data_IF_169453174472
#
_entry.id   IF_169453174472
#
_cell.length_a   1.000
_cell.length_b   1.000
_cell.length_c   1.000
_cell.angle_alpha   90.00
_cell.angle_beta   90.00
_cell.angle_gamma   90.00
#
_symmetry.space_group_name_H-M   'P 1'
#
loop_
_entity.id
_entity.type
_entity.pdbx_description
1 polymer ?
#
# COMPACT_ATOMS: atom_id res chain seq x y z
N UNK A 1 33.11 -8.73 -2.51
CA UNK A 1 32.60 -8.34 -0.54
C UNK A 1 31.14 -8.96 -0.92
N UNK A 2 31.02 -9.59 0.15
CA UNK A 2 29.93 -10.60 0.06
C UNK A 2 29.20 -9.69 0.59
N UNK A 3 27.26 -10.31 0.25
CA UNK A 3 26.08 -9.84 0.48
C UNK A 3 25.72 -9.41 1.73
N UNK A 4 26.10 -10.45 2.36
CA UNK A 4 25.57 -10.73 4.21
C UNK A 4 26.61 -9.86 4.66
N UNK A 5 28.02 -9.65 4.19
CA UNK A 5 28.84 -8.71 4.67
C UNK A 5 28.25 -7.53 4.45
N UNK A 6 28.47 -6.75 3.22
CA UNK A 6 27.59 -5.62 3.34
C UNK A 6 26.43 -5.51 3.67
N UNK A 7 26.09 -6.07 3.56
CA UNK A 7 24.24 -5.86 4.44
C UNK A 7 24.93 -5.13 6.18
N UNK A 8 25.42 -6.31 6.71
CA UNK A 8 25.57 -6.14 7.96
C UNK A 8 26.04 -4.60 8.39
N UNK A 9 27.02 -4.73 7.75
CA UNK A 9 28.35 -3.30 7.90
C UNK A 9 27.42 -2.32 7.71
N UNK A 10 26.49 -2.19 6.71
CA UNK A 10 25.33 -0.91 7.17
C UNK A 10 24.47 -0.93 7.67
N UNK A 11 24.28 -1.96 8.16
CA UNK A 11 23.14 -2.09 9.29
C UNK A 11 24.00 -1.73 10.57
N UNK A 12 24.94 -1.72 10.63
CA UNK A 12 25.53 -1.25 12.02
C UNK A 12 26.33 -0.11 11.81
N UNK A 13 26.49 0.34 10.67
CA UNK A 13 26.96 1.59 10.70
C UNK A 13 25.54 2.66 10.97
N UNK A 14 24.15 2.04 10.43
CA UNK A 14 23.01 3.36 10.36
C UNK A 14 22.31 3.29 11.78
N UNK A 15 22.55 2.14 12.86
CA UNK A 15 22.16 1.85 14.13
C UNK A 15 20.97 1.05 14.07
N UNK A 16 21.11 0.15 13.03
CA UNK A 16 20.28 -1.11 12.80
C UNK A 16 20.66 -2.18 13.66
N UNK A 17 20.02 -2.97 13.74
CA UNK A 17 20.02 -4.37 15.08
C UNK A 17 19.06 -5.83 14.33
N UNK A 18 19.93 -6.30 14.28
CA UNK A 18 19.23 -8.15 14.10
C UNK A 18 18.26 -8.13 14.90
N UNK A 19 16.97 -8.43 15.06
CA UNK A 19 15.89 -8.86 15.49
C UNK A 19 15.50 -10.66 15.33
N UNK A 20 15.07 -11.12 16.96
CA UNK A 20 14.67 -12.42 16.34
C UNK A 20 13.16 -12.28 15.52
N UNK A 21 12.91 -12.81 14.94
CA UNK A 21 11.60 -13.07 14.01
C UNK A 21 11.39 -14.12 13.50
N UNK A 22 10.23 -14.94 14.19
CA UNK A 22 10.05 -16.54 14.33
C UNK A 22 9.94 -17.01 12.40
N UNK A 23 9.16 -16.23 11.13
CA UNK A 23 9.73 -16.93 10.19
C UNK A 23 10.87 -16.29 9.30
N UNK A 24 11.46 -15.15 9.55
CA UNK A 24 12.94 -15.09 9.08
C UNK A 24 13.96 -14.70 9.76
N UNK A 25 15.22 -15.42 9.24
CA UNK A 25 16.83 -15.14 9.91
C UNK A 25 17.66 -14.31 9.62
N UNK A 26 17.07 -13.81 8.91
CA UNK A 26 17.42 -12.27 8.21
C UNK A 26 16.68 -11.10 8.45
N UNK A 27 16.38 -10.30 9.92
CA UNK A 27 15.57 -9.12 9.91
C UNK A 27 17.08 -8.48 10.88
N UNK A 28 16.38 -7.37 10.48
CA UNK A 28 16.69 -5.82 11.29
C UNK A 28 15.92 -4.84 11.29
N UNK A 29 15.87 -4.17 12.91
CA UNK A 29 15.23 -3.29 13.05
C UNK A 29 15.89 -2.02 13.50
N UNK A 30 15.36 -1.35 13.46
CA UNK A 30 15.42 0.21 13.88
C UNK A 30 14.11 1.48 14.11
N UNK A 31 13.98 1.43 15.63
CA UNK A 31 12.70 1.78 16.07
C UNK A 31 11.59 0.76 15.77
N UNK A 32 10.63 1.59 15.28
CA UNK A 32 9.37 0.50 14.87
C UNK A 32 9.60 0.12 13.11
N UNK A 33 10.80 0.27 12.62
CA UNK A 33 11.23 0.05 11.39
C UNK A 33 11.59 -1.77 11.34
N UNK A 34 11.44 -2.26 10.39
CA UNK A 34 11.71 -3.81 10.61
C UNK A 34 12.18 -3.57 8.41
N UNK A 35 13.51 -4.43 8.39
CA UNK A 35 14.14 -4.72 7.08
C UNK A 35 13.92 -6.41 7.16
N UNK A 36 13.84 -7.41 6.45
CA UNK A 36 13.87 -8.30 6.30
C UNK A 36 14.07 -8.95 4.85
N UNK A 37 15.50 -9.35 5.24
CA UNK A 37 16.35 -9.86 3.94
C UNK A 37 16.25 -11.08 3.31
N UNK A 38 15.97 -11.71 2.23
CA UNK A 38 16.41 -13.13 1.66
C UNK A 38 17.62 -13.11 1.04
N UNK A 39 18.87 -13.83 1.34
CA UNK A 39 20.01 -13.97 0.26
C UNK A 39 19.83 -15.41 -0.32
N UNK A 40 20.71 -14.91 -1.51
CA UNK A 40 21.08 -16.39 -1.76
C UNK A 40 21.75 -17.69 -0.61
N UNK A 41 21.52 -18.88 -1.68
CA UNK A 41 22.01 -19.84 -0.71
C UNK A 41 23.67 -19.57 -0.01
N UNK A 42 24.58 -18.41 -1.22
CA UNK A 42 25.75 -18.59 -0.41
C UNK A 42 26.42 -17.71 -0.14
N UNK A 43 25.33 -16.82 0.56
CA UNK A 43 25.57 -15.39 0.95
C UNK A 43 25.52 -14.63 -0.31
N UNK A 44 25.94 -14.50 -1.30
CA UNK A 44 26.98 -13.60 -2.49
C UNK A 44 25.99 -12.53 -2.70
N UNK A 45 24.96 -12.62 -2.83
CA UNK A 45 23.52 -11.74 -3.59
C UNK A 45 22.45 -12.01 -2.58
N UNK A 46 22.02 -10.94 -2.63
CA UNK A 46 20.21 -10.71 -1.87
C UNK A 46 19.50 -10.60 -3.45
N UNK A 47 18.91 -12.06 -2.93
CA UNK A 47 17.79 -12.44 -3.68
C UNK A 47 16.72 -11.78 -3.59
N UNK A 48 16.13 -11.32 -2.50
CA UNK A 48 14.83 -10.10 -2.34
C UNK A 48 15.04 -9.46 -0.67
N UNK A 49 14.06 -8.66 -0.87
CA UNK A 49 14.23 -7.64 0.84
C UNK A 49 12.92 -7.20 0.75
N UNK A 50 12.23 -6.80 1.98
CA UNK A 50 11.30 -6.50 2.32
C UNK A 50 11.45 -5.23 3.26
N UNK A 51 11.41 -4.03 3.20
CA UNK A 51 11.31 -3.06 4.06
C UNK A 51 9.87 -2.16 4.74
N UNK A 52 10.11 -2.54 5.83
CA UNK A 52 8.66 -2.34 6.56
C UNK A 52 8.85 -0.60 7.06
N UNK A 53 8.47 0.55 6.78
CA UNK A 53 9.38 1.92 7.26
C UNK A 53 8.18 2.21 8.76
N UNK A 54 6.51 1.47 8.76
CA UNK A 54 5.87 2.14 9.75
C UNK A 54 5.54 0.98 10.85
N UNK A 55 6.44 -0.32 11.03
CA UNK A 55 5.63 -1.53 12.11
C UNK A 55 6.57 -2.14 12.12
N UNK A 56 6.12 -3.87 12.50
CA UNK A 56 7.17 -5.18 12.97
C UNK A 56 7.07 -5.65 11.58
N UNK A 57 5.63 -5.44 11.04
CA UNK A 57 5.24 -6.32 9.44
C UNK A 57 5.27 -7.58 9.98
N UNK A 58 5.19 -8.63 8.97
CA UNK A 58 5.24 -9.84 8.96
C UNK A 58 6.06 -10.81 7.83
N UNK A 59 6.36 -9.92 6.97
CA UNK A 59 7.57 -10.48 5.98
C UNK A 59 6.52 -11.22 5.02
N UNK A 60 5.30 -10.84 4.94
CA UNK A 60 4.46 -11.78 4.12
C UNK A 60 4.12 -10.88 3.27
N UNK A 61 3.37 -11.42 1.58
CA UNK A 61 2.50 -10.17 1.15
C UNK A 61 1.36 -10.02 0.96
N UNK A 62 1.05 -10.65 2.33
CA UNK A 62 -0.51 -10.31 2.21
C UNK A 62 -0.78 -9.44 3.57
N UNK A 63 0.68 -9.10 4.18
CA UNK A 63 0.80 -8.32 5.22
C UNK A 63 0.48 -6.63 4.57
N UNK A 64 -0.77 -5.88 5.74
CA UNK A 64 -1.77 -5.11 5.10
C UNK A 64 -0.02 -3.59 5.54
N UNK A 65 0.57 -4.18 6.33
CA UNK A 65 1.69 -3.26 6.81
C UNK A 65 2.43 -2.76 5.86
N UNK A 66 2.77 -1.22 5.36
CA UNK A 66 2.97 -0.61 4.45
C UNK A 66 4.36 -1.44 4.40
N UNK A 67 5.26 -1.48 3.48
CA UNK A 67 5.95 -1.83 2.72
C UNK A 67 6.88 -1.49 1.58
N UNK A 68 8.46 -1.22 1.23
CA UNK A 68 8.89 -1.53 -0.02
C UNK A 68 9.39 -2.81 -0.08
N UNK A 69 9.78 -3.26 -1.03
CA UNK A 69 9.77 -4.42 -1.68
C UNK A 69 11.11 -4.67 -2.94
N UNK A 70 12.23 -5.78 -2.78
CA UNK A 70 12.87 -5.93 -3.98
C UNK A 70 12.37 -7.19 -4.18
N UNK A 71 12.65 -7.88 -5.35
CA UNK A 71 12.56 -9.28 -5.85
C UNK A 71 12.75 -9.33 -7.05
N UNK A 72 12.82 -10.94 -8.03
CA UNK A 72 12.88 -11.19 -8.89
C UNK A 72 14.14 -11.01 -9.95
N UNK A 73 14.02 -10.93 -11.19
CA UNK A 73 14.66 -10.61 -12.48
C UNK A 73 15.32 -9.29 -12.36
N UNK A 74 16.60 -8.55 -12.30
CA UNK A 74 17.21 -6.97 -12.83
C UNK A 74 17.71 -6.67 -11.39
N UNK A 75 17.92 -5.24 -12.22
CA UNK A 75 18.02 -4.44 -10.81
C UNK A 75 19.39 -4.53 -9.85
N UNK A 76 20.24 -3.91 -9.29
CA UNK A 76 21.43 -3.80 -7.81
C UNK A 76 20.18 -3.82 -6.94
N UNK A 77 19.95 -5.49 -6.10
CA UNK A 77 18.98 -5.30 -4.81
C UNK A 77 20.31 -5.08 -3.64
N UNK A 78 21.28 -5.16 -4.04
CA UNK A 78 22.05 -5.44 -2.42
C UNK A 78 22.18 -3.78 -2.42
N UNK A 79 22.33 -2.88 -3.81
CA UNK A 79 22.33 -0.95 -2.95
C UNK A 79 21.45 -0.75 -2.71
N UNK A 80 20.02 -1.17 -3.50
CA UNK A 80 18.58 -0.62 -2.90
C UNK A 80 18.62 -1.51 -1.24
N UNK A 81 18.88 -2.74 -0.93
CA UNK A 81 18.94 -2.87 0.41
C UNK A 81 20.05 -1.77 1.37
N UNK A 82 21.21 -1.72 1.31
CA UNK A 82 21.89 -0.73 1.88
C UNK A 82 21.71 1.05 1.56
N UNK A 83 20.84 1.25 0.53
CA UNK A 83 20.64 2.50 0.59
C UNK A 83 18.83 1.97 1.56
N UNK A 84 18.50 1.37 1.63
CA UNK A 84 16.85 1.52 3.03
C UNK A 84 17.46 1.95 4.29
N UNK A 85 19.05 0.88 4.29
CA UNK A 85 19.46 0.84 5.19
C UNK A 85 20.41 2.15 5.76
N UNK A 86 20.63 2.59 4.68
CA UNK A 86 21.28 4.46 5.03
C UNK A 86 20.78 5.39 5.04
N UNK A 87 19.10 5.28 4.69
CA UNK A 87 17.89 6.07 4.66
C UNK A 87 18.27 6.95 6.58
N UNK A 88 18.17 7.85 6.12
CA UNK A 88 18.31 7.99 7.97
C UNK A 88 16.25 8.03 8.56
N UNK A 89 16.28 7.54 8.92
CA UNK A 89 14.97 7.72 10.15
C UNK A 89 14.45 8.96 9.90
N UNK A 90 13.58 9.30 8.49
CA UNK A 90 13.04 10.99 8.09
C UNK A 90 11.77 9.94 8.83
N UNK A 91 10.76 10.98 9.26
CA UNK A 91 9.94 10.92 9.92
C UNK A 91 9.05 12.18 8.31
N UNK A 92 9.47 11.11 7.53
CA UNK A 92 8.80 11.48 6.56
C UNK A 92 7.88 9.48 6.57
N UNK A 93 6.75 9.59 7.97
CA UNK A 93 6.17 8.50 7.84
C UNK A 93 5.04 8.51 6.48
N UNK A 94 5.30 7.55 5.91
CA UNK A 94 4.17 6.83 4.83
C UNK A 94 3.13 7.92 4.94
N UNK A 95 2.80 8.30 3.86
CA UNK A 95 1.61 9.73 3.95
C UNK A 95 0.66 9.56 4.75
N UNK A 96 -0.08 10.23 5.78
CA UNK A 96 -0.81 10.24 6.70
C UNK A 96 -2.51 10.29 5.89
N UNK A 97 -2.46 10.52 4.31
CA UNK A 97 -3.51 10.47 3.55
C UNK A 97 -3.47 8.74 3.11
N UNK A 98 -4.57 8.26 2.80
CA UNK A 98 -5.01 7.16 1.85
C UNK A 98 -6.22 7.12 0.83
N UNK A 99 -5.78 7.25 -0.15
CA UNK A 99 -6.89 7.13 -1.33
C UNK A 99 -7.10 6.12 -1.80
N UNK A 100 -8.65 6.00 -1.72
CA UNK A 100 -9.47 4.61 -1.65
C UNK A 100 -10.26 4.24 -3.04
N UNK A 101 -9.49 3.56 -3.80
CA UNK A 101 -10.50 3.17 -4.45
C UNK A 101 -11.16 1.59 -4.74
N UNK A 102 -11.97 1.30 -5.64
CA UNK A 102 -12.93 -0.01 -4.89
C UNK A 102 -12.35 -1.13 -6.25
N UNK A 103 -12.42 -2.64 -6.05
CA UNK A 103 -11.92 -3.22 -6.73
C UNK A 103 -13.09 -3.39 -8.28
N UNK A 104 -13.16 -4.12 -9.26
CA UNK A 104 -14.13 -4.05 -9.84
C UNK A 104 -14.28 -5.69 -10.51
N UNK A 105 -15.64 -5.83 -11.19
CA UNK A 105 -15.77 -6.96 -11.34
C UNK A 105 -15.38 -7.96 -12.82
N UNK A 106 -15.29 -6.97 -14.30
CA UNK A 106 -13.91 -7.88 -14.48
C UNK A 106 -12.87 -7.61 -14.47
N UNK A 107 -11.86 -9.04 -14.26
CA UNK A 107 -10.87 -9.32 -14.18
C UNK A 107 -9.98 -9.62 -15.41
N UNK A 108 -8.29 -9.75 -15.77
CA UNK A 108 -7.96 -10.78 -16.17
C UNK A 108 -7.97 -12.41 -15.77
N UNK A 109 -7.88 -13.48 -16.96
CA UNK A 109 -8.01 -14.65 -16.18
C UNK A 109 -7.02 -15.36 -15.74
N UNK A 110 -6.37 -14.24 -14.82
CA UNK A 110 -4.69 -14.63 -14.52
C UNK A 110 -4.49 -13.82 -13.63
N UNK A 111 -3.29 -14.54 -12.94
CA UNK A 111 -2.76 -13.22 -11.45
C UNK A 111 -2.16 -12.52 -11.95
N UNK A 112 -1.94 -11.01 -11.47
CA UNK A 112 -1.59 -9.99 -11.91
C UNK A 112 -1.62 -8.95 -10.53
N UNK A 113 -0.37 -7.79 -10.83
CA UNK A 113 -0.76 -6.47 -10.23
C UNK A 113 -2.44 -6.31 -9.40
N UNK A 114 -2.48 -6.12 -8.73
CA UNK A 114 -3.97 -5.65 -8.65
C UNK A 114 -4.46 -4.40 -9.14
N UNK A 115 -3.71 -3.46 -9.31
CA UNK A 115 -4.03 -2.07 -9.92
C UNK A 115 -4.18 -2.61 -11.82
N UNK A 116 -3.60 -4.08 -12.03
CA UNK A 116 -3.46 -4.15 -13.62
C UNK A 116 -4.61 -5.16 -13.89
N UNK A 117 -4.97 -5.84 -12.49
CA UNK A 117 -5.92 -7.45 -12.63
C UNK A 117 -7.08 -6.82 -12.95
N UNK A 118 -7.94 -5.67 -13.03
CA UNK A 118 -8.89 -5.43 -13.27
C UNK A 118 -9.31 -4.24 -14.90
N UNK A 119 -9.94 -5.14 -15.40
CA UNK A 119 -9.23 -4.93 -16.90
C UNK A 119 -10.71 -3.87 -17.46
N UNK A 120 -11.70 -2.92 -17.14
CA UNK A 120 -12.36 -2.22 -16.90
C UNK A 120 -12.09 -0.38 -17.12
N UNK A 121 -12.04 -0.08 -18.41
CA UNK A 121 -11.86 1.03 -18.72
C UNK A 121 -12.11 2.10 -17.38
N UNK A 122 -13.56 2.20 -16.92
CA UNK A 122 -13.65 2.83 -15.28
C UNK A 122 -12.46 2.37 -14.38
N UNK A 123 -12.21 1.16 -14.23
CA UNK A 123 -11.47 0.96 -13.40
C UNK A 123 -9.65 1.73 -13.73
N UNK A 124 -9.45 1.61 -14.93
CA UNK A 124 -8.13 2.07 -15.38
C UNK A 124 -8.06 4.00 -15.41
N UNK A 125 -9.56 4.48 -15.19
CA UNK A 125 -9.38 5.56 -15.15
C UNK A 125 -9.57 6.20 -13.36
N UNK A 126 -10.02 5.43 -12.80
CA UNK A 126 -9.75 5.32 -11.64
C UNK A 126 -8.37 5.53 -10.59
N UNK A 127 -8.29 4.10 -11.34
CA UNK A 127 -6.73 4.44 -10.48
C UNK A 127 -5.49 5.59 -10.94
N UNK A 128 -5.68 6.05 -12.54
CA UNK A 128 -4.99 7.15 -12.96
C UNK A 128 -5.48 8.01 -11.83
N UNK A 129 -6.35 8.61 -11.70
CA UNK A 129 -7.04 9.65 -10.90
C UNK A 129 -6.84 9.47 -9.97
N UNK A 130 -6.82 8.73 -9.07
CA UNK A 130 -6.27 7.79 -7.68
C UNK A 130 -4.81 8.33 -7.46
N UNK A 131 -3.81 8.16 -8.17
CA UNK A 131 -2.70 7.96 -8.56
C UNK A 131 -2.47 9.58 -8.50
N UNK A 132 -3.26 10.28 -9.25
CA UNK A 132 -2.81 11.74 -9.61
C UNK A 132 -3.07 12.74 -8.30
N UNK A 133 -4.38 11.79 -7.84
CA UNK A 133 -4.47 12.87 -6.76
C UNK A 133 -3.73 12.54 -5.71
N UNK A 134 -3.32 11.62 -5.54
CA UNK A 134 -2.21 10.77 -4.32
C UNK A 134 -0.76 11.57 -4.45
N UNK A 135 -0.45 12.01 -5.86
CA UNK A 135 0.52 12.75 -5.56
C UNK A 135 0.56 14.21 -5.03
N UNK A 136 -0.66 14.73 -5.83
CA UNK A 136 -0.99 16.20 -5.47
C UNK A 136 -1.06 16.09 -4.09
N UNK A 137 -1.53 15.80 -3.10
CA UNK A 137 -2.06 15.59 -1.36
C UNK A 137 -0.84 14.45 -0.60
N UNK A 138 0.14 14.33 -1.41
CA UNK A 138 0.80 13.46 -0.60
C UNK A 138 0.53 12.17 0.02
N UNK A 139 -0.38 11.02 -0.70
CA UNK A 139 -0.94 10.21 -0.44
C UNK A 139 -0.21 8.92 -0.99
N UNK A 140 -1.38 7.67 -0.54
CA UNK A 140 -1.00 6.65 -0.82
C UNK A 140 -2.11 6.16 -1.75
N UNK A 141 -1.69 5.31 -2.26
CA UNK A 141 -3.08 5.03 -3.47
C UNK A 141 -3.50 2.94 -2.63
N UNK A 142 -4.67 2.97 -2.43
CA UNK A 142 -4.79 0.81 -2.39
C UNK A 142 -6.44 0.67 -2.92
N UNK A 143 -6.21 -0.28 -2.85
CA UNK A 143 -7.76 -0.94 -3.65
C UNK A 143 -8.31 -1.35 -2.22
N UNK A 144 -9.92 -1.26 -2.65
CA UNK A 144 -10.34 -2.17 -1.27
C UNK A 144 -11.22 -3.00 -2.17
N UNK A 145 -10.73 -4.44 -1.94
CA UNK A 145 -11.00 -5.85 -2.89
C UNK A 145 -12.41 -6.18 -1.50
N UNK A 146 -13.26 -6.90 -1.93
CA UNK A 146 -14.16 -7.52 -1.47
C UNK A 146 -13.67 -9.05 -0.51
N UNK A 147 -12.61 -9.62 -1.41
CA UNK A 147 -11.40 -10.88 -1.47
C UNK A 147 -10.85 -10.48 -0.23
N UNK A 148 -10.05 -9.90 -0.07
CA UNK A 148 -8.96 -9.44 0.32
C UNK A 148 -8.69 -8.25 1.42
N UNK A 149 -9.53 -6.96 1.10
CA UNK A 149 -9.68 -6.40 2.27
C UNK A 149 -8.77 -4.95 1.79
N UNK A 150 -7.75 -4.72 2.17
CA UNK A 150 -7.14 -3.46 2.05
C UNK A 150 -5.58 -4.06 1.05
N UNK A 151 -5.60 -3.51 -0.74
CA UNK A 151 -4.84 -4.64 -1.40
C UNK A 151 -4.02 -3.00 -2.09
N UNK A 152 -2.35 -3.15 -1.93
CA UNK A 152 -1.76 -2.45 -2.60
C UNK A 152 -1.52 -2.55 -4.68
N UNK A 153 -1.65 -1.68 -5.14
CA UNK A 153 -1.67 -1.81 -6.63
C UNK A 153 -0.96 -2.82 -7.24
N UNK A 154 0.73 -2.87 -6.88
CA UNK A 154 1.64 -4.10 -6.89
C UNK A 154 1.46 -5.35 -6.82
N UNK A 155 0.48 -5.45 -5.79
CA UNK A 155 0.32 -6.96 -4.88
C UNK A 155 -0.34 -7.83 -6.34
N UNK A 156 0.46 -8.79 -6.37
CA UNK A 156 0.05 -10.01 -7.68
C UNK A 156 -1.24 -10.36 -6.79
N UNK A 157 -2.13 -10.45 -6.90
CA UNK A 157 -3.29 -11.31 -6.59
C UNK A 157 -4.00 -12.43 -8.18
N UNK A 158 -4.61 -13.34 -7.60
CA UNK A 158 -5.15 -14.28 -8.44
C UNK A 158 -6.94 -13.72 -8.74
N UNK A 159 -7.48 -13.93 -9.77
CA UNK A 159 -9.08 -13.60 -10.28
C UNK A 159 -9.98 -14.64 -9.14
N UNK A 160 -11.01 -13.79 -9.03
CA UNK A 160 -12.17 -14.39 -7.99
C UNK A 160 -13.34 -13.83 -8.14
N UNK A 161 -13.96 -14.63 -7.63
CA UNK A 161 -15.36 -13.99 -7.75
C UNK A 161 -16.36 -13.72 -6.40
N UNK A 162 -16.04 -13.00 -5.75
CA UNK A 162 -16.55 -12.28 -4.29
C UNK A 162 -16.89 -11.05 -4.42
N UNK A 163 -18.15 -10.45 -3.08
CA UNK A 163 -18.53 -9.36 -3.17
C UNK A 163 -18.80 -9.74 -1.63
N UNK A 164 -18.72 -7.73 -1.24
CA UNK A 164 -18.76 -7.47 0.04
C UNK A 164 -20.15 -8.37 0.73
N UNK A 165 -20.53 -8.78 1.90
CA UNK A 165 -21.65 -9.46 2.57
C UNK A 165 -21.74 -11.42 2.11
N UNK A 166 -20.93 -11.54 1.06
CA UNK A 166 -21.45 -13.01 0.31
C UNK A 166 -20.06 -13.53 1.15
N UNK A 167 -20.34 -14.98 1.28
CA UNK A 167 -19.22 -15.95 2.08
C UNK A 167 -17.97 -15.96 1.01
N UNK A 168 -16.96 -15.63 2.38
CA UNK A 168 -15.29 -15.71 1.26
C UNK A 168 -14.66 -14.06 1.60
N UNK A 169 -15.90 -13.24 1.47
CA UNK A 169 -15.67 -11.86 1.59
C UNK A 169 -14.98 -11.68 3.05
N UNK A 170 -13.67 -10.76 2.90
CA UNK A 170 -13.21 -10.16 3.71
C UNK A 170 -14.66 -9.24 5.36
N UNK A 171 -14.12 -9.83 6.45
CA UNK A 171 -14.81 -9.08 7.51
C UNK A 171 -14.61 -7.84 7.72
N UNK A 172 -15.51 -7.23 8.23
CA UNK A 172 -14.95 -6.03 8.64
C UNK A 172 -14.25 -5.32 9.48
N UNK A 173 -13.75 -6.49 10.36
CA UNK A 173 -13.19 -6.33 11.31
C UNK A 173 -11.52 -6.42 11.51
N UNK A 174 -11.21 -7.48 10.27
CA UNK A 174 -10.55 -7.30 9.16
C UNK A 174 -10.21 -6.26 8.83
N UNK A 175 -11.17 -5.71 8.50
CA UNK A 175 -10.85 -4.40 7.40
C UNK A 175 -10.02 -2.86 8.08
N UNK A 176 -10.78 -3.13 9.38
CA UNK A 176 -10.11 -1.99 10.81
C UNK A 176 -9.04 -2.66 11.04
N UNK A 177 -8.43 -3.45 11.34
CA UNK A 177 -7.11 -3.83 11.70
C UNK A 177 -6.22 -3.99 10.54
N UNK A 178 -6.71 -3.81 9.54
CA UNK A 178 -6.09 -3.41 7.93
C UNK A 178 -5.72 -1.77 7.78
N UNK A 179 -6.18 -1.15 8.31
CA UNK A 179 -6.45 0.23 8.48
C UNK A 179 -5.76 0.79 9.29
N UNK A 180 -5.79 0.37 10.49
CA UNK A 180 -5.25 0.65 11.72
C UNK A 180 -3.76 0.41 11.43
N UNK A 181 -3.51 -0.85 10.73
CA UNK A 181 -2.04 -1.00 10.55
C UNK A 181 -1.19 0.08 9.20
N UNK A 182 -2.41 0.87 9.06
CA UNK A 182 -1.74 1.47 7.78
C UNK A 182 -1.43 2.85 8.35
N UNK A 183 -1.40 3.21 9.67
CA UNK A 183 -0.86 4.64 10.31
C UNK A 183 -1.48 5.80 9.96
N UNK A 184 -2.96 5.70 9.19
CA UNK A 184 -2.95 7.12 8.55
C UNK A 184 -4.10 7.74 9.08
N UNK A 185 -4.09 9.30 9.19
CA UNK A 185 -5.15 9.87 9.58
C UNK A 185 -6.11 10.21 8.64
N UNK A 186 -5.96 10.01 7.30
CA UNK A 186 -7.34 10.56 6.67
C UNK A 186 -7.71 9.29 5.21
N UNK A 187 -8.88 9.32 5.05
CA UNK A 187 -8.89 8.25 4.06
C UNK A 187 -9.80 9.12 2.77
N UNK A 188 -9.39 9.18 1.78
CA UNK A 188 -10.09 9.93 0.78
C UNK A 188 -10.36 9.04 -0.09
N UNK A 189 -12.03 8.87 -0.14
CA UNK A 189 -12.51 7.56 -0.79
C UNK A 189 -13.33 7.87 -1.83
N UNK A 190 -12.64 7.01 -3.34
CA UNK A 190 -13.29 7.34 -4.06
C UNK A 190 -14.27 5.97 -4.78
N UNK A 191 -15.16 5.59 -3.78
CA UNK A 191 -15.39 4.50 -3.37
C UNK A 191 -17.27 4.60 -3.97
N UNK A 192 -18.05 3.45 -4.52
CA UNK A 192 -19.17 3.52 -4.61
C UNK A 192 -20.33 3.62 -3.15
N UNK A 193 -21.06 3.72 -3.02
CA UNK A 193 -21.84 3.46 -1.70
C UNK A 193 -21.83 2.60 -1.05
N UNK A 194 -21.81 1.39 -1.70
CA UNK A 194 -21.30 -0.08 -1.10
C UNK A 194 -20.48 -0.12 -0.45
N UNK A 195 -19.34 0.29 -0.99
CA UNK A 195 -17.83 -0.06 -0.46
C UNK A 195 -17.75 1.14 0.48
N UNK A 196 -18.32 1.96 0.67
CA UNK A 196 -17.97 3.28 1.34
C UNK A 196 -18.64 2.94 2.35
N UNK A 197 -20.09 2.21 2.94
CA UNK A 197 -20.69 1.59 3.81
C UNK A 197 -19.68 0.77 4.79
N UNK A 198 -18.96 -0.20 3.98
CA UNK A 198 -18.03 -1.21 4.58
C UNK A 198 -16.64 -0.59 5.61
N UNK A 199 -16.10 0.72 5.13
CA UNK A 199 -14.86 1.49 5.38
C UNK A 199 -15.87 2.41 6.63
N UNK A 200 -16.96 2.40 6.65
CA UNK A 200 -17.64 3.71 7.60
C UNK A 200 -18.01 2.67 8.85
N UNK A 201 -18.06 1.54 8.88
CA UNK A 201 -17.77 0.51 9.75
C UNK A 201 -17.05 0.18 10.26
N UNK A 202 -15.66 -0.18 9.49
CA UNK A 202 -14.42 -0.45 9.77
C UNK A 202 -14.13 0.78 10.46
N UNK A 203 -13.93 1.91 10.15
CA UNK A 203 -13.62 3.10 11.05
C UNK A 203 -14.38 3.01 12.20
N UNK A 204 -15.62 3.12 12.55
CA UNK A 204 -16.23 2.80 14.12
C UNK A 204 -15.78 1.79 14.92
N UNK A 205 -15.85 0.54 14.33
CA UNK A 205 -14.42 -0.45 15.26
C UNK A 205 -13.33 0.36 15.50
N UNK A 206 -12.18 0.89 14.42
CA UNK A 206 -11.13 1.30 15.04
C UNK A 206 -11.32 2.22 16.00
N UNK A 207 -12.29 3.49 16.20
CA UNK A 207 -13.06 4.25 16.75
C UNK A 207 -13.43 3.69 18.39
N UNK A 208 -13.87 2.48 18.26
CA UNK A 208 -14.57 2.05 19.74
C UNK A 208 -13.22 1.22 20.49
N UNK A 209 -12.54 0.95 19.63
CA UNK A 209 -10.90 0.23 20.60
C UNK A 209 -9.78 1.31 20.67
N UNK A 210 -10.51 2.41 20.55
CA UNK A 210 -9.44 3.41 21.06
C UNK A 210 -8.18 3.43 19.99
N UNK A 211 -7.89 3.34 18.96
CA UNK A 211 -6.60 3.35 17.85
C UNK A 211 -6.50 4.03 17.05
N UNK A 212 -7.25 5.22 17.63
CA UNK A 212 -7.27 6.58 16.50
C UNK A 212 -8.59 6.70 15.83
N UNK A 213 -8.43 8.28 15.44
CA UNK A 213 -9.77 8.68 14.47
C UNK A 213 -8.97 8.87 13.46
N UNK A 214 -10.08 8.30 12.39
CA UNK A 214 -9.22 8.32 10.82
C UNK A 214 -10.48 9.41 10.09
N UNK A 215 -10.10 10.27 9.76
CA UNK A 215 -11.34 11.28 9.01
C UNK A 215 -11.32 10.47 7.57
N UNK A 216 -12.51 10.52 7.18
CA UNK A 216 -12.98 9.84 5.90
C UNK A 216 -13.79 11.05 4.92
N UNK A 217 -13.11 10.90 4.05
CA UNK A 217 -13.55 12.09 2.69
C UNK A 217 -14.10 11.31 1.58
N UNK A 218 -15.34 11.81 1.18
CA UNK A 218 -16.04 11.14 0.18
C UNK A 218 -15.53 12.13 -0.72
N UNK A 219 -14.75 11.61 -1.73
CA UNK A 219 -14.86 12.27 -3.20
C UNK A 219 -15.54 12.06 -4.15
N UNK A 220 -16.30 10.99 -3.88
CA UNK A 220 -17.42 10.53 -4.84
C UNK A 220 -19.57 11.85 -4.05
N UNK A 221 -18.87 12.21 -2.64
CA UNK A 221 -19.92 12.97 -2.64
C UNK A 221 -21.07 13.21 -3.52
N UNK A 222 -22.64 13.36 -3.51
CA UNK A 222 -22.74 13.78 -4.41
C UNK A 222 -23.06 13.29 -6.06
N UNK A 223 -22.33 11.73 -6.10
CA UNK A 223 -21.76 11.47 -7.23
C UNK A 223 -23.29 10.08 -7.85
N UNK A 224 -24.05 10.76 -8.01
CA UNK A 224 -25.81 9.35 -8.13
C UNK A 224 -25.17 8.35 -9.08
N UNK A 225 -23.90 8.28 -9.34
CA UNK A 225 -23.67 7.15 -10.76
C UNK A 225 -22.52 7.09 -11.48
N UNK A 226 -22.55 6.28 -12.43
CA UNK A 226 -20.76 5.64 -13.08
C UNK A 226 -20.55 6.97 -13.89
N UNK A 227 -21.50 7.76 -14.46
CA UNK A 227 -21.25 8.77 -15.11
C UNK A 227 -20.80 10.20 -14.68
N UNK A 228 -21.80 10.10 -13.25
CA UNK A 228 -20.76 10.97 -12.61
C UNK A 228 -19.70 11.07 -11.73
N UNK A 229 -19.51 9.96 -11.30
CA UNK A 229 -18.11 9.78 -11.09
C UNK A 229 -17.15 9.93 -12.06
N UNK A 230 -16.97 9.12 -13.31
CA UNK A 230 -16.33 9.79 -14.29
C UNK A 230 -15.76 10.82 -14.35
N UNK A 231 -17.07 11.83 -14.28
CA UNK A 231 -16.91 13.65 -13.89
C UNK A 231 -15.79 14.15 -13.01
N UNK A 232 -15.80 13.47 -11.89
CA UNK A 232 -15.41 13.68 -10.53
C UNK A 232 -13.91 13.25 -10.83
N UNK A 233 -13.58 11.80 -11.99
CA UNK A 233 -12.44 11.64 -11.59
C UNK A 233 -11.93 12.10 -13.21
N UNK A 234 -12.67 12.94 -13.83
CA UNK A 234 -11.77 13.62 -15.06
C UNK A 234 -11.42 15.15 -14.34
N UNK A 235 -12.37 15.47 -13.39
CA UNK A 235 -11.40 16.75 -12.46
C UNK A 235 -10.44 16.79 -12.01
N UNK A 236 -10.32 15.68 -11.30
CA UNK A 236 -8.75 15.51 -10.59
C UNK A 236 -8.09 15.13 -11.26
N UNK A 237 -7.47 14.77 -12.65
CA UNK A 237 -6.79 14.45 -13.48
C UNK A 237 -6.81 16.20 -13.69
N UNK A 238 -7.92 16.92 -14.26
CA UNK A 238 -7.42 18.42 -14.86
C UNK A 238 -6.78 19.17 -13.43
N UNK A 239 -7.26 19.16 -12.72
CA UNK A 239 -6.30 19.91 -11.17
C UNK A 239 -5.38 19.03 -11.11
N UNK A 240 -5.04 17.69 -11.21
CA UNK A 240 -3.05 17.36 -11.07
C UNK A 240 -2.57 17.73 -12.29
N UNK A 241 -2.92 18.03 -13.68
CA UNK A 241 -2.40 18.90 -14.83
C UNK A 241 -1.85 20.48 -14.63
N UNK A 242 -2.79 21.05 -13.82
CA UNK A 242 -2.44 22.22 -13.23
C UNK A 242 -1.62 22.16 -12.14
N UNK A 243 -1.46 21.37 -11.29
CA UNK A 243 -1.07 21.50 -9.81
C UNK A 243 0.90 21.12 -10.60
N UNK A 244 0.77 20.34 -11.56
CA UNK A 244 2.14 20.14 -12.46
C UNK A 244 2.59 20.93 -13.12
N UNK A 245 2.09 21.82 -13.70
CA UNK A 245 2.73 22.90 -14.82
C UNK A 245 2.49 24.20 -14.15
N UNK A 246 2.47 24.28 -11.99
CA UNK A 246 2.37 25.23 -11.42
C UNK A 246 3.83 25.25 -11.41
N UNK A 247 4.34 23.93 -10.73
CA UNK A 247 5.16 23.25 -10.03
C UNK A 247 7.03 23.69 -10.84
N UNK A 248 6.74 23.27 -12.19
CA UNK A 248 7.81 23.48 -13.18
C UNK A 248 7.95 24.87 -13.89
N UNK A 249 6.72 25.86 -13.49
CA UNK A 249 7.59 27.37 -13.83
C UNK A 249 7.78 28.02 -12.71
N UNK A 250 8.28 27.51 -11.47
CA UNK A 250 8.74 28.15 -10.38
C UNK A 250 10.36 27.85 -10.16
#
# INVERSE_FOLDING_TARGET
MDAVTAVNEAAQRHGWRRVEHKPHDSVFGRGVQRLIVGYSRTGKAVDCAIFYPLGPGTGYIDDPTPHYSVGGGGGNKLDTVVRWLATEPSHDPLPSTLVLIPCAARKLARGAPAGELYDSAHFRLTVRAAQARAHMVDARVMILSAKYGLVRLERVIQPYDVTFGQPGAVDVALLATQLSAQHVDTVEALLPSRYLAVVRQALEIIEQRGSGCIELVNLYLGAAGIGYQRAVLSALLAEAATHSSAAAGA
#
